data_IF_718143334721
#
_entry.id   IF_718143334721
#
_cell.length_a   1.000
_cell.length_b   1.000
_cell.length_c   1.000
_cell.angle_alpha   90.00
_cell.angle_beta   90.00
_cell.angle_gamma   90.00
#
_symmetry.space_group_name_H-M   'P 1'
#
loop_
_entity.id
_entity.type
_entity.pdbx_description
1 polymer ?
#
# COMPACT_ATOMS: atom_id res chain seq x y z
N UNK A 1 49.56 -53.68 9.68
CA UNK A 1 49.90 -54.87 8.64
C UNK A 1 48.49 -55.12 7.95
N UNK A 2 48.54 -55.04 6.55
CA UNK A 2 47.74 -55.07 5.63
C UNK A 2 46.18 -55.09 5.90
N UNK A 3 45.47 -54.03 5.05
CA UNK A 3 45.39 -53.93 3.27
C UNK A 3 45.22 -55.42 2.68
N UNK A 4 44.04 -55.33 2.11
CA UNK A 4 43.88 -55.29 0.25
C UNK A 4 43.54 -54.46 -0.14
N UNK A 5 44.14 -53.32 -1.15
CA UNK A 5 43.72 -53.01 -2.28
C UNK A 5 43.21 -54.13 -3.90
N UNK A 6 42.14 -53.44 -3.91
CA UNK A 6 42.24 -52.83 -5.52
C UNK A 6 40.71 -53.45 -5.82
N UNK A 7 40.47 -52.76 -7.07
CA UNK A 7 40.72 -52.50 -8.45
C UNK A 7 39.78 -51.18 -9.08
N UNK A 8 40.58 -50.31 -9.80
CA UNK A 8 39.54 -49.00 -10.73
C UNK A 8 38.62 -49.25 -11.08
N UNK A 9 38.16 -47.56 -11.65
CA UNK A 9 37.78 -47.46 -12.78
C UNK A 9 37.84 -47.31 -13.97
N UNK A 10 37.08 -46.42 -15.24
CA UNK A 10 36.20 -45.90 -15.38
C UNK A 10 35.46 -45.60 -16.70
N UNK A 11 34.26 -45.14 -16.59
CA UNK A 11 33.39 -44.52 -18.19
C UNK A 11 32.80 -43.38 -17.69
N UNK A 12 32.36 -42.24 -18.35
CA UNK A 12 31.31 -41.32 -18.24
C UNK A 12 30.38 -40.87 -19.61
N UNK A 13 29.83 -40.70 -20.15
CA UNK A 13 28.72 -39.73 -19.04
C UNK A 13 27.38 -40.03 -20.01
N UNK A 14 26.36 -39.35 -19.64
CA UNK A 14 25.19 -39.56 -20.21
C UNK A 14 24.34 -37.96 -19.65
N UNK A 15 24.50 -37.13 -20.23
CA UNK A 15 23.99 -35.77 -20.79
C UNK A 15 22.25 -36.27 -20.11
N UNK A 16 21.46 -35.89 -19.73
CA UNK A 16 19.82 -34.88 -19.92
C UNK A 16 20.19 -33.82 -18.78
N UNK A 17 19.12 -32.23 -19.80
CA UNK A 17 18.25 -31.62 -19.10
C UNK A 17 19.03 -31.36 -17.83
N UNK A 18 19.49 -29.95 -17.52
CA UNK A 18 18.97 -28.88 -16.86
C UNK A 18 17.80 -28.66 -16.74
N UNK A 19 16.68 -28.91 -15.64
CA UNK A 19 14.99 -28.48 -15.42
C UNK A 19 15.49 -27.34 -14.73
N UNK A 20 15.50 -25.95 -15.11
CA UNK A 20 16.08 -25.08 -14.70
C UNK A 20 14.72 -24.94 -12.99
N UNK A 21 15.11 -24.83 -11.91
CA UNK A 21 14.37 -24.39 -11.08
C UNK A 21 14.01 -23.38 -11.15
N UNK A 22 12.34 -23.21 -11.36
CA UNK A 22 12.18 -21.65 -11.70
C UNK A 22 11.31 -21.37 -10.21
N UNK A 23 11.98 -20.23 -9.72
CA UNK A 23 11.90 -19.76 -8.36
C UNK A 23 10.08 -19.42 -8.71
N UNK A 24 9.07 -19.90 -7.72
CA UNK A 24 7.83 -19.33 -8.16
C UNK A 24 7.59 -18.02 -7.24
N UNK A 25 7.94 -16.71 -7.91
CA UNK A 25 7.32 -15.36 -7.52
C UNK A 25 6.02 -15.77 -6.83
N UNK A 26 6.36 -15.36 -6.12
CA UNK A 26 4.74 -14.10 -5.40
C UNK A 26 4.98 -13.12 -6.08
N UNK A 27 4.08 -12.58 -6.56
CA UNK A 27 3.68 -11.41 -7.55
C UNK A 27 3.47 -10.66 -6.09
N UNK A 28 4.76 -9.85 -5.47
CA UNK A 28 4.03 -8.73 -4.81
C UNK A 28 3.92 -7.70 -5.66
N UNK A 29 2.35 -7.41 -5.32
CA UNK A 29 1.92 -6.45 -5.95
C UNK A 29 2.66 -4.91 -5.39
N UNK A 30 3.53 -4.49 -6.32
CA UNK A 30 4.17 -3.37 -5.34
C UNK A 30 3.69 -2.45 -5.91
N UNK A 31 2.97 -1.41 -5.11
CA UNK A 31 2.17 -0.50 -4.99
C UNK A 31 2.98 1.11 -4.26
N UNK A 32 3.08 2.08 -4.80
CA UNK A 32 3.87 2.90 -3.45
C UNK A 32 3.18 4.56 -4.23
N UNK A 33 2.48 4.93 -3.19
CA UNK A 33 2.45 6.67 -3.88
C UNK A 33 3.50 7.58 -3.36
N UNK A 34 3.52 8.62 -3.67
CA UNK A 34 4.47 10.22 -3.22
C UNK A 34 3.65 11.18 -2.92
N UNK A 35 3.72 11.73 -2.09
CA UNK A 35 2.93 13.16 -1.86
C UNK A 35 4.22 14.27 -1.64
N UNK A 36 3.86 15.07 -2.68
CA UNK A 36 4.59 16.42 -2.89
C UNK A 36 4.41 17.27 -1.98
N UNK A 37 4.73 18.48 -1.37
CA UNK A 37 4.51 18.84 -0.11
C UNK A 37 5.11 20.17 -0.83
N UNK A 38 4.45 21.58 -0.74
CA UNK A 38 4.45 23.17 -0.92
C UNK A 38 3.50 23.88 0.36
N UNK A 39 4.13 24.55 1.31
CA UNK A 39 3.71 25.28 2.25
C UNK A 39 3.18 26.87 1.83
N UNK A 40 2.01 27.09 2.43
CA UNK A 40 1.23 28.09 2.60
C UNK A 40 0.23 27.93 3.78
N UNK A 41 0.42 29.33 4.86
CA UNK A 41 -0.49 29.46 5.72
C UNK A 41 -1.82 29.95 5.59
N UNK A 42 -2.83 29.61 6.61
CA UNK A 42 -3.96 30.15 6.03
C UNK A 42 -4.76 30.91 7.22
N UNK A 43 -5.15 31.76 7.10
CA UNK A 43 -6.51 32.89 8.06
C UNK A 43 -7.85 32.74 7.47
N UNK A 44 -8.41 32.37 8.89
CA UNK A 44 -9.58 32.10 9.19
C UNK A 44 -10.72 33.06 8.52
N UNK A 45 -12.20 31.78 8.10
CA UNK A 45 -13.12 32.58 8.70
C UNK A 45 -14.68 31.76 7.71
N UNK A 46 -15.42 30.99 8.75
CA UNK A 46 -16.87 31.26 8.63
C UNK A 46 -18.14 30.72 7.74
N UNK A 47 -18.88 29.52 7.80
CA UNK A 47 -20.12 29.68 7.76
C UNK A 47 -21.13 29.33 7.51
N UNK A 48 -22.36 28.80 6.98
CA UNK A 48 -23.59 29.02 7.23
C UNK A 48 -24.69 28.07 6.24
N UNK A 49 -25.44 27.18 6.80
CA UNK A 49 -26.13 26.60 6.58
C UNK A 49 -26.80 25.56 5.06
N UNK A 50 -27.94 24.73 5.82
CA UNK A 50 -28.36 23.54 4.34
C UNK A 50 -29.74 23.77 4.39
N UNK A 51 -30.42 23.18 3.00
CA UNK A 51 -31.49 22.27 3.11
C UNK A 51 -31.45 21.98 1.69
N UNK A 52 -32.38 20.70 1.29
CA UNK A 52 -32.14 19.88 0.56
C UNK A 52 -33.27 19.73 -0.31
N UNK A 53 -33.16 18.72 -1.68
CA UNK A 53 -34.24 18.85 -2.82
C UNK A 53 -33.41 17.08 -3.04
N UNK A 54 -34.07 16.63 -4.43
CA UNK A 54 -34.11 14.86 -4.08
C UNK A 54 -34.03 14.49 -5.71
N UNK A 55 -33.24 13.53 -5.56
CA UNK A 55 -32.70 12.65 -7.44
C UNK A 55 -31.33 13.13 -8.13
N UNK A 56 -30.51 12.61 -8.31
CA UNK A 56 -30.24 11.29 -8.51
C UNK A 56 -28.43 11.18 -7.62
N UNK A 57 -27.84 10.41 -8.21
CA UNK A 57 -26.67 10.05 -7.20
C UNK A 57 -25.22 10.84 -8.36
N UNK A 58 -25.96 12.72 -8.37
CA UNK A 58 -24.43 12.89 -9.18
C UNK A 58 -23.61 13.69 -8.05
N UNK A 59 -22.50 13.57 -8.01
CA UNK A 59 -21.34 13.69 -7.19
C UNK A 59 -20.58 14.70 -7.73
N UNK A 60 -20.98 16.15 -7.27
CA UNK A 60 -19.85 17.60 -7.68
C UNK A 60 -19.37 17.83 -6.64
N UNK A 61 -18.07 17.57 -7.16
CA UNK A 61 -16.51 18.13 -6.33
C UNK A 61 -16.25 19.47 -6.30
N UNK A 62 -16.83 20.20 -5.18
CA UNK A 62 -16.21 21.65 -5.52
C UNK A 62 -15.69 21.84 -4.32
N UNK A 63 -14.11 21.90 -4.63
CA UNK A 63 -12.51 22.07 -3.66
C UNK A 63 -12.52 23.76 -3.48
N UNK A 64 -13.64 24.00 -1.89
CA UNK A 64 -12.95 24.80 -1.72
C UNK A 64 -12.37 25.39 -0.32
N UNK A 65 -11.67 26.20 -0.32
CA UNK A 65 -10.41 26.56 0.04
C UNK A 65 -9.01 26.17 0.07
N UNK A 66 -7.53 27.05 0.14
CA UNK A 66 -7.40 28.14 -0.48
C UNK A 66 -5.93 28.72 -1.06
N UNK A 67 -5.94 29.16 -1.91
CA UNK A 67 -5.07 30.36 -1.94
C UNK A 67 -3.68 30.35 -2.22
N UNK A 68 -2.93 28.78 -3.44
CA UNK A 68 -1.76 29.25 -4.74
C UNK A 68 -2.19 28.43 -5.53
N UNK A 69 -2.41 29.32 -7.21
CA UNK A 69 -2.53 28.97 -8.44
C UNK A 69 -1.95 27.48 -8.61
N UNK A 70 -2.98 26.59 -8.51
CA UNK A 70 -3.16 25.27 -9.38
C UNK A 70 -4.88 25.48 -9.23
N UNK A 71 -4.67 25.30 -11.45
CA UNK A 71 -6.33 25.60 -11.73
C UNK A 71 -6.68 23.87 -11.28
N UNK A 72 -8.05 24.09 -10.82
CA UNK A 72 -9.21 23.23 -9.98
C UNK A 72 -9.48 22.11 -10.79
N UNK A 73 -9.20 21.32 -11.43
CA UNK A 73 -9.66 21.04 -12.14
C UNK A 73 -10.78 19.84 -11.97
N UNK A 74 -12.39 20.24 -11.85
CA UNK A 74 -13.38 19.70 -11.28
C UNK A 74 -13.87 18.55 -12.62
N UNK A 75 -13.57 17.05 -11.94
CA UNK A 75 -13.76 15.77 -12.38
C UNK A 75 -14.84 15.12 -11.97
N UNK A 76 -15.34 14.60 -13.12
CA UNK A 76 -16.40 13.09 -12.63
C UNK A 76 -16.35 12.32 -13.31
N UNK A 77 -16.80 11.24 -12.38
CA UNK A 77 -16.85 9.77 -12.53
C UNK A 77 -18.16 9.24 -13.47
N UNK A 78 -18.34 8.37 -14.06
CA UNK A 78 -19.85 7.79 -14.26
C UNK A 78 -19.11 6.46 -14.53
N UNK A 79 -19.90 6.04 -13.57
CA UNK A 79 -19.71 4.02 -13.88
C UNK A 79 -21.53 3.49 -14.97
N UNK A 80 -20.92 2.98 -15.90
CA UNK A 80 -21.89 2.98 -16.35
C UNK A 80 -21.66 0.94 -16.94
N UNK A 81 -22.53 0.48 -17.36
CA UNK A 81 -22.53 -1.20 -17.37
C UNK A 81 -21.23 -1.58 -18.01
N UNK A 82 -20.80 -1.03 -19.22
CA UNK A 82 -19.40 -1.94 -19.85
C UNK A 82 -18.32 -0.52 -20.42
N UNK A 83 -18.88 0.55 -20.12
CA UNK A 83 -17.68 1.60 -19.86
C UNK A 83 -17.97 2.47 -18.71
N UNK A 84 -16.88 3.56 -18.75
CA UNK A 84 -16.58 4.10 -17.44
C UNK A 84 -15.98 5.32 -18.05
N UNK A 85 -16.94 6.64 -17.81
CA UNK A 85 -17.13 8.28 -18.41
C UNK A 85 -16.81 9.31 -17.66
N UNK A 86 -15.07 9.50 -17.79
CA UNK A 86 -14.45 10.71 -16.99
C UNK A 86 -14.92 11.91 -17.71
N UNK A 87 -15.29 13.18 -16.92
CA UNK A 87 -15.53 14.63 -17.33
C UNK A 87 -14.60 15.16 -16.75
N UNK A 88 -13.61 15.99 -17.38
CA UNK A 88 -12.60 16.74 -16.53
C UNK A 88 -13.28 18.15 -17.26
N UNK A 89 -13.36 19.03 -15.86
CA UNK A 89 -13.76 20.84 -16.67
C UNK A 89 -12.04 21.32 -16.58
N UNK A 90 -12.15 21.68 -18.50
CA UNK A 90 -10.79 22.57 -18.55
C UNK A 90 -11.33 23.86 -17.92
N UNK A 91 -10.35 24.40 -17.29
CA UNK A 91 -10.23 25.97 -17.06
C UNK A 91 -10.49 26.84 -18.20
N UNK A 92 -10.77 27.82 -18.33
CA UNK A 92 -11.36 28.61 -19.41
C UNK A 92 -10.51 29.27 -19.87
N UNK A 93 -9.16 29.69 -19.67
CA UNK A 93 -8.06 30.15 -20.54
C UNK A 93 -6.79 29.62 -21.47
N UNK A 94 -6.15 28.23 -21.49
CA UNK A 94 -5.47 28.00 -22.16
C UNK A 94 -5.80 27.00 -23.21
N UNK A 95 -6.77 27.06 -23.31
CA UNK A 95 -7.71 25.31 -24.38
C UNK A 95 -8.41 25.59 -25.76
N UNK A 96 -7.53 25.70 -26.81
CA UNK A 96 -8.41 26.10 -28.30
C UNK A 96 -8.49 24.60 -28.91
N UNK A 97 -8.03 23.93 -29.01
CA UNK A 97 -7.91 22.87 -29.51
C UNK A 97 -7.59 21.33 -29.13
N UNK A 98 -8.24 20.03 -29.60
CA UNK A 98 -7.52 18.94 -29.29
C UNK A 98 -6.07 18.60 -29.37
N UNK A 99 -5.26 19.89 -30.22
CA UNK A 99 -3.70 19.48 -30.44
C UNK A 99 -3.14 19.61 -28.91
N UNK A 100 -3.69 20.70 -28.00
CA UNK A 100 -3.28 20.84 -27.12
C UNK A 100 -3.84 20.11 -25.40
N UNK A 101 -3.87 18.79 -25.54
CA UNK A 101 -4.52 17.24 -24.89
C UNK A 101 -3.98 16.54 -25.64
N UNK A 102 -3.20 15.46 -24.79
CA UNK A 102 -2.51 14.75 -24.49
C UNK A 102 -3.44 13.36 -23.73
N UNK A 103 -3.98 12.51 -24.01
CA UNK A 103 -4.79 11.54 -23.03
C UNK A 103 -3.41 10.25 -23.77
N UNK A 104 -2.87 9.22 -22.88
CA UNK A 104 -2.29 8.26 -22.84
C UNK A 104 -3.35 7.74 -21.63
N UNK A 105 -3.30 6.44 -22.33
CA UNK A 105 -4.23 5.16 -21.27
C UNK A 105 -3.23 3.88 -21.96
N UNK A 106 -2.74 3.63 -20.80
CA UNK A 106 -2.64 1.98 -20.69
C UNK A 106 -2.96 1.31 -19.97
N UNK A 107 -2.57 0.01 -19.52
CA UNK A 107 -3.53 -1.12 -18.81
C UNK A 107 -3.23 -0.90 -17.37
N UNK A 108 -2.76 -0.18 -16.71
CA UNK A 108 -2.63 0.46 -15.53
C UNK A 108 -2.94 1.70 -15.20
N UNK A 109 -2.46 2.83 -15.99
CA UNK A 109 -2.40 4.17 -15.75
C UNK A 109 -3.32 5.30 -16.84
N UNK A 110 -4.55 6.13 -16.77
CA UNK A 110 -4.60 7.18 -17.24
C UNK A 110 -3.75 8.68 -17.19
N UNK A 111 -2.89 8.79 -17.92
CA UNK A 111 -2.10 10.20 -18.17
C UNK A 111 -2.89 11.30 -19.00
N UNK A 112 -3.14 11.94 -18.48
CA UNK A 112 -3.78 13.47 -19.17
C UNK A 112 -2.67 14.75 -19.16
N UNK A 113 -2.00 14.84 -20.27
CA UNK A 113 -1.06 16.22 -20.17
C UNK A 113 -1.88 17.42 -21.01
N UNK A 114 -1.76 18.65 -20.50
CA UNK A 114 -2.15 20.07 -20.91
C UNK A 114 -1.11 20.47 -21.45
N UNK A 115 -0.98 21.41 -22.61
CA UNK A 115 -0.37 22.59 -22.64
C UNK A 115 -0.47 23.75 -22.22
N UNK A 116 0.36 24.04 -21.16
CA UNK A 116 0.37 25.04 -20.66
C UNK A 116 1.73 26.32 -20.81
N UNK A 117 1.64 27.35 -21.43
CA UNK A 117 2.65 28.11 -21.90
C UNK A 117 3.51 27.43 -22.97
N UNK A 118 3.43 26.75 -23.32
CA UNK A 118 4.22 25.69 -25.13
C UNK A 118 4.46 24.51 -24.29
N UNK A 119 4.27 24.51 -23.37
CA UNK A 119 5.21 22.82 -22.78
C UNK A 119 4.00 21.36 -22.30
N UNK A 120 4.22 20.78 -22.33
CA UNK A 120 2.82 20.17 -21.87
C UNK A 120 3.28 19.43 -20.40
N UNK A 121 1.85 19.99 -19.56
CA UNK A 121 2.11 19.01 -17.95
C UNK A 121 1.18 18.56 -17.64
N UNK A 122 1.46 17.69 -16.86
CA UNK A 122 0.55 16.25 -16.17
C UNK A 122 -0.55 17.18 -15.34
N UNK A 123 -1.81 17.34 -16.34
CA UNK A 123 -3.01 17.74 -15.44
C UNK A 123 -3.39 16.44 -14.52
N UNK A 124 -3.80 14.99 -15.11
CA UNK A 124 -4.21 14.46 -13.97
C UNK A 124 -3.36 12.82 -14.55
N UNK A 125 -3.33 12.26 -13.71
CA UNK A 125 -2.88 10.67 -13.54
C UNK A 125 -3.18 10.00 -12.24
N UNK A 126 -4.01 9.12 -13.29
CA UNK A 126 -5.35 7.94 -12.38
C UNK A 126 -4.84 6.01 -12.20
N UNK A 127 -4.98 5.46 -11.57
CA UNK A 127 -4.37 4.30 -11.89
C UNK A 127 -5.52 3.77 -12.16
N UNK A 128 -5.90 2.83 -13.73
CA UNK A 128 -6.78 2.06 -14.10
C UNK A 128 -7.12 0.90 -13.30
N UNK A 129 -5.74 0.37 -12.69
CA UNK A 129 -6.39 -0.83 -11.77
C UNK A 129 -5.77 -2.35 -13.38
N UNK A 130 -6.06 -2.33 -14.34
CA UNK A 130 -5.75 -3.14 -15.06
C UNK A 130 -7.22 -3.74 -15.40
N UNK A 131 -8.18 -2.82 -15.29
CA UNK A 131 -9.37 -3.34 -15.00
C UNK A 131 -10.05 -2.69 -16.70
N UNK A 132 -9.27 -1.36 -17.14
CA UNK A 132 -9.43 -1.06 -18.36
C UNK A 132 -9.32 -1.96 -19.73
N UNK A 133 -9.80 -1.75 -20.66
CA UNK A 133 -9.06 -1.94 -22.04
C UNK A 133 -8.71 -0.90 -23.18
N UNK A 134 -7.41 -0.37 -22.66
CA UNK A 134 -6.27 0.58 -23.33
C UNK A 134 -6.81 0.72 -24.34
N UNK A 135 -6.58 -0.08 -25.60
CA UNK A 135 -6.98 -0.07 -26.68
C UNK A 135 -8.25 0.25 -27.14
N UNK A 136 -9.40 0.39 -26.37
CA UNK A 136 -10.68 0.54 -26.61
C UNK A 136 -11.15 2.07 -25.99
N UNK A 137 -9.77 2.65 -25.96
CA UNK A 137 -10.27 3.99 -24.81
C UNK A 137 -10.19 5.19 -25.46
N UNK A 138 -11.37 5.74 -25.46
CA UNK A 138 -11.85 6.61 -26.37
C UNK A 138 -12.54 8.24 -26.10
N UNK A 139 -11.84 9.77 -26.07
CA UNK A 139 -11.68 10.30 -25.55
C UNK A 139 -12.36 11.63 -26.87
N UNK A 140 -12.63 12.63 -26.06
CA UNK A 140 -13.74 13.85 -26.84
C UNK A 140 -13.72 15.26 -26.18
N UNK A 141 -13.27 16.12 -27.01
CA UNK A 141 -13.32 17.84 -26.33
C UNK A 141 -14.96 18.16 -26.27
N UNK A 142 -15.82 17.87 -25.48
CA UNK A 142 -17.06 18.72 -25.33
C UNK A 142 -16.86 20.19 -24.58
N UNK A 143 -16.42 21.52 -25.35
CA UNK A 143 -16.85 22.27 -25.13
C UNK A 143 -15.84 23.10 -24.23
N UNK A 144 -16.07 23.11 -23.10
CA UNK A 144 -15.01 23.56 -21.48
C UNK A 144 -14.57 21.69 -20.87
N UNK A 145 -14.98 20.37 -21.76
CA UNK A 145 -14.34 19.07 -20.61
C UNK A 145 -14.13 18.70 -21.90
N UNK A 146 -13.28 17.55 -21.06
CA UNK A 146 -12.66 16.62 -21.54
C UNK A 146 -13.32 15.71 -21.21
N UNK A 147 -13.83 14.87 -22.18
CA UNK A 147 -14.62 13.97 -21.53
C UNK A 147 -13.92 12.28 -22.16
N UNK A 148 -13.34 11.70 -21.31
CA UNK A 148 -12.63 10.47 -21.64
C UNK A 148 -13.57 9.28 -21.47
N UNK A 149 -14.03 7.83 -22.09
CA UNK A 149 -14.82 6.87 -22.37
C UNK A 149 -13.58 5.26 -22.09
N UNK A 150 -13.67 5.02 -21.05
CA UNK A 150 -12.60 3.86 -20.68
C UNK A 150 -13.47 2.54 -20.63
N UNK A 151 -13.16 1.80 -21.72
CA UNK A 151 -14.24 0.17 -21.77
C UNK A 151 -13.77 -0.50 -20.47
N UNK A 152 -14.50 -0.91 -19.90
CA UNK A 152 -14.05 -2.42 -18.89
C UNK A 152 -13.74 -3.49 -19.30
N UNK A 153 -12.62 -4.05 -18.85
CA UNK A 153 -12.22 -5.62 -18.73
C UNK A 153 -13.29 -6.63 -18.70
N UNK A 154 -14.00 -6.56 -17.89
CA UNK A 154 -15.27 -7.14 -17.39
C UNK A 154 -16.60 -6.23 -16.53
N UNK A 155 -17.53 -6.33 -17.72
CA UNK A 155 -18.67 -5.29 -16.90
C UNK A 155 -19.28 -5.67 -15.88
N UNK A 156 -19.10 -6.80 -15.62
CA UNK A 156 -19.79 -7.32 -14.11
C UNK A 156 -19.38 -6.45 -13.36
N UNK A 157 -17.86 -5.95 -13.18
CA UNK A 157 -17.27 -5.53 -12.20
C UNK A 157 -17.38 -3.95 -12.04
N UNK A 158 -18.15 -3.50 -11.00
CA UNK A 158 -18.04 -2.58 -10.36
C UNK A 158 -17.24 -1.41 -10.73
N UNK A 159 -17.00 -0.64 -11.30
CA UNK A 159 -15.62 0.30 -11.47
C UNK A 159 -15.48 0.55 -10.09
N UNK A 160 -14.02 0.33 -9.54
CA UNK A 160 -13.46 1.17 -7.91
C UNK A 160 -14.21 2.88 -7.96
N UNK A 161 -14.55 3.01 -7.54
CA UNK A 161 -14.32 4.62 -6.94
C UNK A 161 -12.85 5.15 -7.15
N UNK A 162 -12.75 5.82 -8.11
CA UNK A 162 -11.28 6.32 -8.38
C UNK A 162 -10.78 7.47 -7.15
N UNK A 163 -12.02 8.21 -7.10
CA UNK A 163 -11.95 9.14 -6.00
C UNK A 163 -11.25 8.61 -4.40
N UNK A 164 -10.16 8.20 -4.68
CA UNK A 164 -9.51 7.26 -3.56
C UNK A 164 -9.70 8.21 -2.45
N UNK A 165 -11.16 9.20 -2.28
CA UNK A 165 -11.30 10.16 -0.85
C UNK A 165 -10.76 9.14 0.41
N UNK A 166 -10.44 9.91 1.50
CA UNK A 166 -10.65 9.42 2.74
C UNK A 166 -11.82 8.62 3.08
N UNK A 167 -13.17 9.19 2.57
CA UNK A 167 -14.09 8.34 2.85
C UNK A 167 -14.40 7.27 2.34
N UNK A 168 -14.37 7.24 1.08
CA UNK A 168 -14.66 5.73 0.18
C UNK A 168 -13.84 5.14 0.65
N UNK A 169 -12.48 5.03 0.81
CA UNK A 169 -11.15 4.76 1.22
C UNK A 169 -11.55 3.96 2.24
N UNK A 170 -12.02 4.35 3.27
CA UNK A 170 -12.29 3.97 4.60
C UNK A 170 -13.31 3.13 4.80
N UNK A 171 -14.49 3.31 4.21
CA UNK A 171 -15.44 2.50 3.92
C UNK A 171 -15.34 1.27 3.55
N UNK A 172 -15.01 1.66 1.76
CA UNK A 172 -14.49 0.00 0.90
C UNK A 172 -13.69 -0.66 1.71
N UNK A 173 -11.96 -0.47 1.91
CA UNK A 173 -11.38 -1.02 2.76
C UNK A 173 -11.82 -1.77 4.16
N UNK A 174 -12.56 -1.13 4.68
CA UNK A 174 -12.85 -1.54 5.57
C UNK A 174 -13.68 -3.33 5.35
N UNK A 175 -14.31 -3.04 4.53
CA UNK A 175 -15.45 -4.36 4.17
C UNK A 175 -14.54 -5.12 3.24
N UNK A 176 -13.07 -4.90 2.45
CA UNK A 176 -11.79 -5.90 2.16
C UNK A 176 -11.17 -6.58 3.24
N UNK A 177 -10.92 -5.58 4.35
CA UNK A 177 -9.85 -6.08 5.22
C UNK A 177 -10.82 -7.67 6.11
N UNK A 178 -11.94 -7.67 5.85
CA UNK A 178 -13.18 -8.59 6.67
C UNK A 178 -12.33 -9.09 8.23
N UNK A 179 -12.49 -7.86 8.93
CA UNK A 179 -11.78 -7.65 10.28
C UNK A 179 -10.43 -8.35 10.41
N UNK A 180 -9.11 -8.10 9.57
CA UNK A 180 -7.97 -8.16 9.66
C UNK A 180 -7.25 -7.34 9.96
N UNK A 181 -6.50 -6.97 10.86
CA UNK A 181 -5.71 -6.24 11.59
C UNK A 181 -4.61 -5.63 11.16
N UNK A 182 -4.13 -4.57 10.94
CA UNK A 182 -3.06 -3.81 10.23
C UNK A 182 -1.88 -3.74 10.80
N UNK A 183 -0.58 -3.78 10.77
CA UNK A 183 0.75 -3.57 11.22
C UNK A 183 1.48 -2.32 10.49
N UNK A 184 1.61 -1.32 11.01
CA UNK A 184 2.78 -0.46 10.42
C UNK A 184 4.28 -0.53 10.82
N UNK A 185 5.02 -0.59 9.92
CA UNK A 185 6.35 -1.03 10.58
C UNK A 185 7.11 0.53 9.74
N UNK A 186 8.59 0.21 10.00
CA UNK A 186 9.03 0.95 9.44
C UNK A 186 10.38 1.62 10.12
N UNK A 187 11.34 2.71 9.68
CA UNK A 187 12.52 3.32 10.38
C UNK A 187 11.89 4.41 11.68
N UNK A 188 10.99 4.69 11.41
CA UNK A 188 10.32 5.69 12.57
C UNK A 188 9.39 5.34 13.50
N UNK A 189 8.88 5.52 14.78
CA UNK A 189 7.87 5.01 15.94
C UNK A 189 7.11 6.08 15.70
N UNK A 190 7.32 7.45 15.56
CA UNK A 190 6.80 8.29 15.41
C UNK A 190 5.89 8.21 14.12
N UNK A 191 6.45 8.05 13.37
CA UNK A 191 5.57 7.88 11.82
C UNK A 191 4.39 6.91 12.39
N UNK A 192 4.85 5.61 12.77
CA UNK A 192 4.10 4.65 12.55
C UNK A 192 2.94 5.34 13.60
N UNK A 193 2.57 5.78 14.48
CA UNK A 193 1.96 6.22 15.48
C UNK A 193 1.15 6.97 15.06
N UNK A 194 1.53 8.27 14.46
CA UNK A 194 0.98 9.23 13.87
C UNK A 194 0.04 8.56 12.56
N UNK A 195 0.02 7.68 12.34
CA UNK A 195 -0.70 7.52 10.97
C UNK A 195 -1.45 5.86 11.41
N UNK A 196 -0.47 5.12 12.37
CA UNK A 196 -1.72 4.24 13.00
C UNK A 196 -3.77 4.65 13.68
N UNK A 197 -3.50 6.03 14.09
CA UNK A 197 -4.08 6.69 15.54
C UNK A 197 -4.92 7.44 13.80
N UNK A 198 -4.64 7.81 13.02
CA UNK A 198 -5.42 8.30 11.57
C UNK A 198 -6.48 7.17 11.04
N UNK A 199 -5.56 5.84 10.69
CA UNK A 199 -6.13 4.58 10.56
C UNK A 199 -7.38 4.45 11.22
N UNK A 200 -7.03 4.28 12.37
CA UNK A 200 -7.55 3.76 13.24
C UNK A 200 -9.34 4.25 13.79
N UNK A 201 -9.32 5.61 13.68
CA UNK A 201 -10.46 6.07 13.88
C UNK A 201 -10.89 6.23 12.14
N UNK A 202 -10.31 6.42 11.09
CA UNK A 202 -10.67 6.07 9.91
C UNK A 202 -12.12 4.67 9.59
N UNK A 203 -11.18 3.71 9.87
CA UNK A 203 -11.50 2.04 10.23
C UNK A 203 -12.50 1.54 11.07
N UNK A 204 -12.39 2.96 11.99
CA UNK A 204 -13.14 2.20 13.25
C UNK A 204 -12.29 1.28 13.75
N UNK A 205 -11.23 0.83 14.01
CA UNK A 205 -10.60 -0.06 14.61
C UNK A 205 -9.71 0.60 15.83
N UNK A 206 -8.89 -0.54 16.62
CA UNK A 206 -8.75 0.06 17.84
C UNK A 206 -7.16 0.84 17.62
N UNK A 207 -6.66 1.47 17.64
CA UNK A 207 -4.80 2.23 17.43
C UNK A 207 -4.52 1.13 19.05
N UNK A 208 -2.90 0.63 18.43
CA UNK A 208 -1.95 -0.17 19.61
C UNK A 208 -1.00 0.48 19.22
N UNK A 209 0.03 0.88 20.20
CA UNK A 209 1.45 1.11 19.82
C UNK A 209 1.93 0.36 20.98
N UNK A 210 2.79 -0.65 20.29
CA UNK A 210 3.92 -1.68 20.77
C UNK A 210 4.70 -1.05 21.97
N UNK A 211 5.24 0.63 21.41
CA UNK A 211 6.13 1.25 22.42
C UNK A 211 5.38 1.31 23.73
N UNK A 212 4.87 2.02 23.74
CA UNK A 212 3.75 2.23 24.82
C UNK A 212 3.14 0.75 25.96
N UNK A 213 3.23 0.23 25.01
CA UNK A 213 2.69 -1.33 25.63
C UNK A 213 3.68 -1.88 26.14
N UNK A 214 4.72 -1.61 25.36
CA UNK A 214 6.38 -2.26 26.40
C UNK A 214 6.93 -1.19 27.53
N UNK A 215 6.84 -0.29 27.45
CA UNK A 215 6.78 0.29 28.12
C UNK A 215 5.61 0.21 29.91
N UNK A 216 4.38 0.27 29.78
CA UNK A 216 3.60 0.06 30.79
C UNK A 216 3.74 -1.70 31.37
N UNK A 217 4.35 -2.60 30.44
CA UNK A 217 4.50 -4.13 30.93
C UNK A 217 5.33 -4.26 31.55
N UNK A 218 6.31 -3.83 30.89
CA UNK A 218 8.02 -3.67 31.69
C UNK A 218 8.55 -2.68 32.61
N UNK A 219 7.86 -1.62 33.09
CA UNK A 219 8.02 -0.49 33.48
C UNK A 219 9.35 0.28 33.76
N UNK A 220 9.84 0.29 32.60
CA UNK A 220 11.17 0.61 31.67
C UNK A 220 10.84 1.49 30.24
N UNK A 221 11.82 2.42 30.26
CA UNK A 221 11.98 3.14 28.84
C UNK A 221 12.38 2.35 27.99
N UNK A 222 12.10 2.38 26.26
CA UNK A 222 12.74 1.72 25.62
C UNK A 222 14.41 1.99 25.91
N UNK A 223 14.94 3.53 26.01
CA UNK A 223 15.99 3.24 25.73
C UNK A 223 16.65 2.80 27.26
N UNK A 224 16.14 2.67 28.16
CA UNK A 224 16.80 1.28 29.15
C UNK A 224 17.03 0.31 28.48
N UNK A 225 15.97 -0.42 28.04
CA UNK A 225 16.07 -1.95 27.40
C UNK A 225 17.21 -1.66 26.38
N UNK A 226 17.28 -1.13 25.63
CA UNK A 226 18.60 -0.91 24.48
C UNK A 226 19.40 -0.99 25.21
N UNK A 227 20.01 -0.49 26.17
CA UNK A 227 21.24 0.13 27.55
C UNK A 227 21.45 -1.76 27.91
N UNK A 228 20.46 -2.27 28.33
CA UNK A 228 20.31 -3.77 29.08
C UNK A 228 20.82 -5.06 27.78
N UNK A 229 20.37 -4.56 26.22
CA UNK A 229 21.05 -4.94 25.64
C UNK A 229 20.31 -5.32 24.31
N UNK A 230 21.12 -5.63 22.75
CA UNK A 230 20.72 -5.31 21.42
C UNK A 230 19.27 -5.57 21.17
N UNK A 231 18.92 -6.65 21.33
CA UNK A 231 17.65 -7.53 21.32
C UNK A 231 16.51 -7.55 22.47
N UNK A 232 16.96 -6.39 23.53
CA UNK A 232 15.77 -6.63 24.80
C UNK A 232 14.47 -6.15 24.06
N UNK A 233 14.30 -5.08 23.48
CA UNK A 233 13.54 -4.56 22.77
C UNK A 233 12.71 -5.28 21.98
N UNK A 234 13.64 -6.03 20.86
CA UNK A 234 12.94 -7.08 20.10
C UNK A 234 12.31 -8.40 20.25
N UNK A 235 12.64 -8.69 21.94
CA UNK A 235 12.25 -10.05 22.21
C UNK A 235 10.93 -9.57 23.09
N UNK A 236 11.31 -8.30 23.53
CA UNK A 236 10.04 -7.84 24.40
C UNK A 236 8.54 -7.64 23.11
N UNK A 237 8.96 -6.78 22.54
CA UNK A 237 8.09 -6.50 21.11
C UNK A 237 7.21 -7.43 20.43
N UNK A 238 8.30 -8.62 20.67
CA UNK A 238 8.12 -9.66 20.22
C UNK A 238 6.67 -10.47 20.87
N UNK A 239 6.79 -11.04 22.03
CA UNK A 239 5.84 -11.46 23.18
C UNK A 239 4.93 -10.47 23.08
N UNK A 240 4.99 -9.29 22.94
CA UNK A 240 3.35 -8.30 22.53
C UNK A 240 2.96 -8.48 21.26
N UNK A 241 3.50 -8.55 20.47
CA UNK A 241 3.23 -9.24 18.98
C UNK A 241 2.32 -10.50 18.71
N UNK A 242 3.25 -11.41 19.74
CA UNK A 242 2.15 -12.75 20.16
C UNK A 242 1.00 -12.71 20.34
N UNK A 243 0.71 -11.86 21.60
CA UNK A 243 -0.61 -11.92 22.23
C UNK A 243 -1.50 -10.65 21.24
N UNK A 244 -0.88 -10.00 20.56
CA UNK A 244 -1.72 -9.09 19.62
C UNK A 244 -1.96 -9.46 18.38
N UNK A 245 -1.54 -10.79 18.07
CA UNK A 245 -1.69 -11.70 16.89
C UNK A 245 -3.56 -12.59 16.68
N UNK A 246 -3.47 -12.43 17.98
CA UNK A 246 -5.10 -12.97 17.98
C UNK A 246 -6.08 -11.67 17.89
N UNK A 247 -5.64 -10.60 18.26
CA UNK A 247 -6.40 -9.11 18.11
C UNK A 247 -6.80 -8.76 16.58
N UNK A 248 -8.70 -8.99 16.49
CA UNK A 248 -9.12 -8.36 15.22
C UNK A 248 -9.61 -7.04 15.29
N UNK A 249 -9.88 -6.38 14.01
CA UNK A 249 -9.62 -4.81 13.73
C UNK A 249 -8.88 -3.81 15.01
N UNK A 250 -7.49 -3.94 14.56
CA UNK A 250 -7.11 -2.97 15.38
C UNK A 250 -5.47 -2.62 14.04
N UNK A 251 -5.60 -1.20 14.32
CA UNK A 251 -4.33 -1.08 13.40
C UNK A 251 -2.96 -0.44 14.94
N UNK A 252 -1.88 -1.29 14.66
CA UNK A 252 -0.24 -1.99 15.57
C UNK A 252 0.33 -0.92 14.81
N UNK A 253 1.18 0.38 15.66
CA UNK A 253 2.09 0.96 15.90
C UNK A 253 3.28 -0.23 15.96
N UNK A 254 4.33 -0.41 15.25
CA UNK A 254 5.60 -0.90 15.70
C UNK A 254 6.67 -0.22 16.01
N UNK A 255 7.63 -0.46 17.00
CA UNK A 255 8.78 0.06 17.25
C UNK A 255 9.18 -0.04 16.38
N UNK A 256 9.91 1.41 15.73
CA UNK A 256 10.84 1.58 14.36
C UNK A 256 12.59 1.55 14.56
N UNK A 257 12.75 1.66 13.89
CA UNK A 257 14.38 1.55 13.87
C UNK A 257 15.18 0.23 13.85
N UNK A 258 15.84 -0.40 14.12
CA UNK A 258 16.68 -1.32 13.85
C UNK A 258 16.50 -2.29 15.82
N UNK A 259 16.08 -1.71 16.90
CA UNK A 259 15.95 -2.40 17.69
C UNK A 259 14.38 -3.05 17.56
N UNK A 260 13.28 -1.96 17.06
CA UNK A 260 12.26 -3.22 17.22
C UNK A 260 12.26 -4.40 16.47
N UNK A 261 11.13 -5.59 16.83
CA UNK A 261 10.79 -7.08 16.00
C UNK A 261 10.91 -6.96 14.86
N UNK A 262 10.10 -6.00 13.53
CA UNK A 262 9.77 -6.17 12.82
C UNK A 262 11.20 -5.71 11.90
N UNK A 263 12.42 -5.59 12.59
CA UNK A 263 13.53 -4.73 11.85
C UNK A 263 14.50 -6.42 11.59
N UNK A 264 13.88 -7.60 12.53
CA UNK A 264 14.99 -8.85 12.79
C UNK A 264 13.90 -9.32 11.64
N UNK A 265 14.20 -9.85 10.27
CA UNK A 265 13.71 -11.00 9.31
C UNK A 265 12.72 -12.25 9.92
N UNK A 266 13.29 -12.66 10.91
CA UNK A 266 12.97 -13.74 11.47
C UNK A 266 11.91 -13.66 12.68
N UNK A 267 11.50 -12.71 12.91
CA UNK A 267 10.62 -12.63 14.40
C UNK A 267 9.12 -11.75 13.52
N UNK A 268 8.58 -12.20 12.09
CA UNK A 268 7.66 -11.51 11.27
C UNK A 268 6.43 -12.93 11.61
N UNK A 269 6.72 -13.71 12.22
CA UNK A 269 5.44 -14.73 12.51
C UNK A 269 4.40 -14.51 12.85
N UNK A 270 4.59 -13.43 13.83
CA UNK A 270 3.48 -12.94 14.28
C UNK A 270 2.45 -11.68 13.35
N UNK A 271 3.55 -11.26 12.81
CA UNK A 271 3.34 -9.44 12.09
C UNK A 271 2.19 -10.35 10.65
N UNK A 272 2.86 -11.23 10.43
CA UNK A 272 1.98 -12.23 9.39
C UNK A 272 0.08 -12.52 9.39
N UNK A 273 -0.48 -12.57 11.13
CA UNK A 273 -1.71 -12.29 11.43
C UNK A 273 -2.27 -11.12 10.38
N UNK A 274 -1.79 -10.15 10.11
CA UNK A 274 -2.42 -9.05 9.57
C UNK A 274 -1.53 -8.54 8.34
N UNK A 275 -2.56 -7.60 7.95
CA UNK A 275 -1.77 -6.23 6.84
C UNK A 275 -0.62 -5.78 7.55
N UNK A 276 0.65 -6.08 6.42
CA UNK A 276 1.81 -5.34 6.98
C UNK A 276 1.83 -4.17 6.21
N UNK A 277 2.35 -2.92 6.46
CA UNK A 277 2.34 -1.55 5.56
C UNK A 277 4.00 -1.37 6.17
N UNK A 278 4.92 -1.08 5.27
CA UNK A 278 6.12 -0.67 5.21
C UNK A 278 5.77 1.29 5.14
N UNK A 279 6.05 1.69 6.25
CA UNK A 279 6.06 3.07 6.13
C UNK A 279 8.14 3.69 5.70
N UNK A 280 8.35 4.27 4.59
CA UNK A 280 9.91 4.11 3.98
C UNK A 280 10.11 6.01 3.94
N UNK A 281 10.67 6.71 4.62
CA UNK A 281 11.18 7.56 4.50
C UNK A 281 12.04 7.64 2.59
N UNK A 282 11.90 8.14 1.83
CA UNK A 282 12.34 7.97 0.47
C UNK A 282 13.06 9.33 -0.02
N UNK A 283 14.28 9.50 -0.52
CA UNK A 283 14.85 10.62 -1.05
C UNK A 283 14.77 10.51 -2.40
N UNK A 284 13.72 10.21 -3.12
CA UNK A 284 13.52 10.52 -4.22
C UNK A 284 12.92 11.63 -4.68
N UNK A 285 13.27 12.38 -5.72
CA UNK A 285 12.49 13.43 -6.45
C UNK A 285 11.11 12.95 -7.33
N UNK A 286 10.89 12.40 -7.64
CA UNK A 286 9.58 11.80 -8.12
C UNK A 286 9.16 10.51 -7.86
N UNK A 287 7.94 10.24 -8.28
CA UNK A 287 7.19 9.58 -7.95
C UNK A 287 7.84 7.98 -8.66
N UNK A 288 8.25 7.87 -10.13
CA UNK A 288 8.75 6.51 -10.18
C UNK A 288 9.93 6.39 -10.20
N UNK A 289 10.71 7.21 -9.47
CA UNK A 289 11.91 7.14 -9.08
C UNK A 289 12.02 6.72 -7.09
N UNK A 290 10.59 6.86 -6.63
CA UNK A 290 10.07 6.73 -5.59
C UNK A 290 9.79 4.81 -4.93
N UNK A 291 8.93 4.57 -6.54
CA UNK A 291 8.68 3.05 -7.02
C UNK A 291 9.55 2.29 -7.19
N UNK A 292 10.85 2.95 -7.64
CA UNK A 292 12.01 1.74 -8.27
C UNK A 292 12.72 1.58 -7.10
N UNK A 293 12.83 2.67 -5.79
CA UNK A 293 12.83 2.10 -4.68
C UNK A 293 12.84 1.38 -4.04
N UNK A 294 11.40 1.41 -4.04
CA UNK A 294 10.38 0.68 -3.13
C UNK A 294 10.45 -0.77 -3.44
N UNK A 295 10.44 -0.87 -4.92
CA UNK A 295 10.84 -2.23 -5.53
C UNK A 295 12.22 -2.86 -5.37
N UNK A 296 13.28 -2.13 -5.32
CA UNK A 296 14.76 -2.81 -5.10
C UNK A 296 14.83 -2.83 -3.23
N UNK A 297 14.27 -2.29 -2.75
CA UNK A 297 14.13 -2.24 -1.57
C UNK A 297 13.74 -3.78 -0.83
N UNK A 298 11.93 -4.02 -1.38
CA UNK A 298 11.85 -5.68 -1.65
C UNK A 298 12.92 -6.36 -2.08
N UNK A 299 12.98 -6.14 -3.16
CA UNK A 299 14.29 -7.22 -3.69
C UNK A 299 15.57 -7.13 -3.07
N UNK A 300 15.71 -6.47 -2.82
CA UNK A 300 17.44 -6.55 -1.85
C UNK A 300 17.08 -7.61 -0.49
N UNK A 301 15.68 -7.59 0.06
CA UNK A 301 15.64 -8.41 0.89
C UNK A 301 16.72 -7.85 2.23
N UNK A 302 17.29 -7.01 2.07
CA UNK A 302 18.38 -6.37 3.08
C UNK A 302 18.04 -5.16 4.73
N UNK A 303 16.50 -5.38 4.58
CA UNK A 303 16.17 -4.54 5.55
C UNK A 303 15.15 -5.41 5.95
N UNK A 304 14.84 -5.23 6.99
CA UNK A 304 13.53 -6.75 7.89
C UNK A 304 12.61 -6.92 7.21
N UNK A 305 12.28 -5.18 6.90
CA UNK A 305 10.74 -4.75 6.50
C UNK A 305 10.24 -4.99 5.25
N UNK A 306 11.37 -5.58 4.51
CA UNK A 306 11.17 -6.35 3.37
C UNK A 306 9.94 -7.35 3.37
N UNK A 307 9.63 -8.14 4.41
CA UNK A 307 8.86 -8.63 4.32
C UNK A 307 6.95 -8.35 4.75
N UNK A 308 7.25 -6.86 4.38
CA UNK A 308 5.33 -6.03 4.35
C UNK A 308 4.88 -6.06 3.02
N UNK A 309 3.74 -6.72 3.36
CA UNK A 309 2.74 -7.10 2.20
C UNK A 309 2.64 -5.56 1.33
N UNK A 310 2.94 -4.63 1.55
CA UNK A 310 3.07 -3.44 0.96
C UNK A 310 4.30 -2.12 1.50
N UNK A 311 4.26 -1.23 0.41
CA UNK A 311 5.70 0.21 1.37
C UNK A 311 4.57 0.93 0.20
N UNK A 312 5.05 1.84 1.59
CA UNK A 312 4.29 3.46 1.16
C UNK A 312 5.55 4.62 1.65
N UNK A 313 5.79 5.13 0.29
CA UNK A 313 6.94 6.03 0.36
C UNK A 313 6.67 7.07 0.99
N UNK A 314 7.69 7.96 1.48
CA UNK A 314 7.49 9.94 2.03
C UNK A 314 8.97 10.49 1.76
N UNK A 315 8.14 11.59 0.86
CA UNK A 315 9.39 12.25 0.80
C UNK A 315 9.21 13.49 1.52
N UNK A 316 10.21 13.21 2.81
CA UNK A 316 9.87 13.98 4.22
C UNK A 316 8.64 13.58 5.09
N UNK A 317 8.88 14.29 6.21
CA UNK A 317 7.72 14.06 7.08
C UNK A 317 7.24 15.22 8.38
N UNK A 318 6.37 15.60 7.97
CA UNK A 318 5.35 16.44 8.97
C UNK A 318 4.15 15.67 9.68
N UNK A 319 3.92 15.87 10.79
CA UNK A 319 2.87 15.32 11.67
C UNK A 319 1.44 15.92 11.25
N UNK A 320 1.27 17.19 10.38
CA UNK A 320 0.06 17.44 9.27
C UNK A 320 -0.08 16.39 8.51
N UNK A 321 0.48 15.72 7.50
CA UNK A 321 0.82 14.33 6.54
C UNK A 321 0.48 13.72 6.88
N UNK A 322 0.33 13.50 8.08
CA UNK A 322 -0.20 11.61 8.66
C UNK A 322 -1.45 11.20 7.91
N UNK A 323 -2.80 12.37 7.91
CA UNK A 323 -3.94 11.98 7.03
C UNK A 323 -3.85 11.75 5.85
N UNK A 324 -3.01 12.19 5.06
CA UNK A 324 -2.69 11.67 3.46
C UNK A 324 -1.76 10.72 3.48
N UNK A 325 -1.06 10.39 4.02
CA UNK A 325 -0.09 9.10 4.27
C UNK A 325 -0.93 7.93 4.91
N UNK A 326 -1.73 8.01 5.74
CA UNK A 326 -2.83 6.93 6.20
C UNK A 326 -3.92 6.92 4.73
N UNK A 327 -4.24 7.92 4.33
CA UNK A 327 -5.06 7.52 2.82
C UNK A 327 -3.97 6.98 1.55
N UNK A 328 -2.81 7.25 1.54
CA UNK A 328 -2.02 6.02 1.18
C UNK A 328 -1.71 5.25 0.73
N UNK A 329 -2.09 4.44 2.55
CA UNK A 329 -1.50 3.78 3.04
C UNK A 329 -3.14 2.39 2.93
N UNK A 330 -4.74 3.25 2.76
CA UNK A 330 -5.52 2.86 2.70
C UNK A 330 -5.29 1.88 1.16
N UNK A 331 -4.89 3.27 0.02
CA UNK A 331 -5.21 2.82 -1.17
C UNK A 331 -3.81 1.71 -1.35
N UNK A 332 -2.89 1.54 -0.73
CA UNK A 332 -2.01 0.40 -1.33
C UNK A 332 -2.87 -0.93 -0.98
N UNK A 333 -3.19 -0.87 0.03
CA UNK A 333 -3.92 -1.84 1.13
C UNK A 333 -5.06 -2.56 -0.14
N UNK A 334 -6.04 -1.28 -0.51
CA UNK A 334 -7.21 -1.58 -1.44
C UNK A 334 -6.69 -2.41 -2.35
N UNK A 335 -5.27 -2.23 -3.48
CA UNK A 335 -5.28 -2.80 -4.48
C UNK A 335 -4.14 -3.80 -4.01
N UNK A 336 -3.93 -4.27 -3.30
CA UNK A 336 -3.30 -5.40 -2.96
C UNK A 336 -4.03 -6.28 -2.37
N UNK A 337 -5.12 -6.00 -1.60
CA UNK A 337 -6.33 -6.99 -1.86
C UNK A 337 -7.36 -7.27 -3.12
N UNK A 338 -7.37 -6.24 -4.19
CA UNK A 338 -7.94 -6.44 -5.06
C UNK A 338 -7.24 -7.15 -5.87
N UNK A 339 -5.65 -7.81 -6.03
CA UNK A 339 -5.18 -8.22 -6.78
C UNK A 339 -5.05 -9.59 -6.22
N UNK A 340 -4.90 -10.11 -4.59
CA UNK A 340 -5.35 -11.48 -4.27
C UNK A 340 -6.50 -11.32 -3.44
N UNK A 341 -7.58 -11.43 -3.73
CA UNK A 341 -8.83 -12.00 -2.97
C UNK A 341 -8.84 -12.68 -2.19
N UNK A 342 -7.97 -13.38 -2.38
CA UNK A 342 -8.32 -14.67 -1.08
C UNK A 342 -7.19 -14.73 0.23
N UNK A 343 -6.72 -12.98 -0.28
CA UNK A 343 -5.49 -12.86 0.75
C UNK A 343 -5.59 -12.38 2.67
N UNK A 344 -7.02 -12.01 2.77
CA UNK A 344 -7.71 -11.36 4.21
C UNK A 344 -8.00 -13.01 4.71
N UNK A 345 -8.61 -14.08 3.74
CA UNK A 345 -9.59 -15.15 4.23
C UNK A 345 -7.74 -16.10 4.63
N UNK A 346 -7.11 -15.98 3.47
CA UNK A 346 -5.49 -16.81 4.20
C UNK A 346 -4.74 -16.34 5.38
N UNK A 347 -4.64 -14.81 6.11
CA UNK A 347 -4.16 -14.54 6.87
C UNK A 347 -5.19 -14.85 7.99
N UNK A 348 -6.54 -14.53 7.69
CA UNK A 348 -7.76 -14.86 8.98
C UNK A 348 -7.03 -16.99 9.17
N UNK A 349 -6.58 -17.62 8.07
CA UNK A 349 -6.72 -19.27 8.53
C UNK A 349 -5.53 -19.44 9.57
N UNK A 350 -4.58 -18.37 9.00
CA UNK A 350 -3.23 -18.17 9.72
C UNK A 350 -3.01 -18.24 11.00
N UNK A 351 -3.62 -16.78 11.37
CA UNK A 351 -4.36 -16.97 13.06
C UNK A 351 -5.12 -18.13 13.31
N UNK A 352 -5.96 -18.34 12.81
CA UNK A 352 -6.93 -19.59 13.51
C UNK A 352 -5.44 -21.25 14.11
N UNK A 353 -4.56 -20.93 12.99
CA UNK A 353 -3.63 -22.13 13.30
C UNK A 353 -2.57 -22.04 14.58
N UNK A 354 -2.82 -20.17 14.79
CA UNK A 354 -1.87 -20.45 15.83
C UNK A 354 -0.34 -19.47 15.61
N UNK A 355 -0.63 -18.83 14.29
CA UNK A 355 0.76 -18.14 13.61
C UNK A 355 2.04 -19.18 13.54
N UNK A 356 2.15 -20.30 12.97
CA UNK A 356 2.78 -21.29 13.46
C UNK A 356 4.10 -21.06 13.06
N UNK A 357 4.60 -19.89 11.81
CA UNK A 357 5.76 -19.31 10.70
C UNK A 357 6.09 -19.86 9.43
N UNK A 358 4.87 -21.01 9.06
CA UNK A 358 4.58 -21.23 7.91
C UNK A 358 4.02 -20.17 7.11
N UNK A 359 3.62 -19.33 7.06
CA UNK A 359 3.54 -18.18 6.37
C UNK A 359 4.68 -18.10 5.09
N UNK A 360 3.86 -17.91 4.09
CA UNK A 360 3.22 -17.84 3.01
C UNK A 360 2.38 -19.05 2.78
N UNK A 361 3.26 -20.05 3.01
CA UNK A 361 2.60 -21.29 2.69
C UNK A 361 1.38 -22.65 4.13
N UNK A 362 0.79 -22.21 4.09
CA UNK A 362 0.06 -22.67 4.91
C UNK A 362 -0.03 -23.95 5.21
N UNK A 363 0.73 -24.75 6.03
CA UNK A 363 1.12 -26.55 6.33
C UNK A 363 -0.31 -27.05 6.55
N UNK A 364 -0.48 -28.29 6.47
CA UNK A 364 -1.97 -28.45 7.10
C UNK A 364 -1.96 -28.91 8.47
N UNK A 365 -3.44 -29.38 9.17
CA UNK A 365 -3.09 -29.30 10.31
C UNK A 365 -2.23 -30.47 11.09
N UNK A 366 -1.53 -30.56 12.25
CA UNK A 366 -0.70 -31.39 12.58
C UNK A 366 1.10 -31.25 12.29
N UNK A 367 1.39 -30.58 11.11
CA UNK A 367 2.83 -29.99 10.63
C UNK A 367 3.37 -29.37 12.37
N UNK A 368 3.99 -29.79 12.58
CA UNK A 368 4.77 -29.20 13.50
C UNK A 368 6.33 -28.30 12.57
N UNK A 369 6.15 -26.71 13.33
CA UNK A 369 7.42 -26.12 13.17
C UNK A 369 8.75 -26.38 13.79
N UNK A 370 9.10 -27.08 14.82
CA UNK A 370 10.28 -27.80 15.01
C UNK A 370 10.89 -29.12 14.22
N UNK A 371 9.68 -29.80 13.47
CA UNK A 371 10.03 -31.51 12.11
C UNK A 371 10.76 -30.78 11.33
N UNK A 372 10.99 -29.58 10.49
CA UNK A 372 10.73 -28.89 9.38
C UNK A 372 12.41 -28.53 9.05
N UNK A 373 13.92 -28.92 8.17
CA UNK A 373 15.12 -28.78 7.60
C UNK A 373 14.50 -27.56 6.71
N UNK A 374 13.42 -26.50 6.96
CA UNK A 374 13.07 -25.68 6.13
C UNK A 374 13.09 -23.98 6.58
N UNK A 375 14.58 -23.46 7.20
CA UNK A 375 15.37 -22.45 6.88
C UNK A 375 15.38 -22.15 5.81
N UNK A 376 14.53 -21.04 4.80
CA UNK A 376 15.77 -20.75 3.65
C UNK A 376 14.68 -19.33 3.51
#
# INVERSE_FOLDING_TARGET
MAIPASVWAPVSPSCLSSTSLIPIHLKTTIISFSTSIQSSSLHRSNSINLRPSTKPNTFICNNSSSTASTTTTSYEFSDGSDEVELRLLLGDESIQSSKDVLVDADESFLTIKMKQDGSFRTAMEISLYDKIKPAETIWLLDDDQLVVNLKKQDPDVKWPDITETWESLTVGVLQLLKGASIYLVGESSEINYKVSRELAVGLGYTPLDTKELLETFTKQTVDSLIAEGSNAVAETESAILESLSSHIRSVVATIGGQHGAAASGDRWRHLYSGFTVWLSQSEAKDEAAAKEEARINIQSGSKGFSNADVVVKLSGWDSDYSKTVAQATLSALKQLILSDKKLPGKKGLYIRLGCRGDWPNIKPPGWDPATGTGAV
#
